data_IF_080394435492
#
_entry.id   IF_080394435492
#
_cell.length_a   1.000
_cell.length_b   1.000
_cell.length_c   1.000
_cell.angle_alpha   90.00
_cell.angle_beta   90.00
_cell.angle_gamma   90.00
#
_symmetry.space_group_name_H-M   'P 1'
#
loop_
_entity.id
_entity.type
_entity.pdbx_description
1 polymer ?
#
# COMPACT_ATOMS: atom_id res chain seq x y z
N UNK A 1 -3.38 -0.38 0.58
CA UNK A 1 -3.05 0.98 -0.11
C UNK A 1 -1.48 0.90 0.56
N UNK A 2 -0.93 0.50 1.80
CA UNK A 2 0.80 0.91 2.13
C UNK A 2 1.39 0.00 1.23
N UNK A 3 1.04 -0.72 0.24
CA UNK A 3 1.68 -1.26 -0.36
C UNK A 3 2.47 -0.23 -1.53
N UNK A 4 1.57 0.63 -1.91
CA UNK A 4 1.48 1.43 -3.75
C UNK A 4 2.39 2.94 -2.76
N UNK A 5 3.10 2.64 -1.72
CA UNK A 5 3.76 4.30 -1.20
C UNK A 5 4.88 3.94 -1.36
N UNK A 6 5.92 4.24 -2.58
CA UNK A 6 7.13 3.55 -2.63
C UNK A 6 8.18 4.25 -2.03
N UNK A 7 7.86 4.71 -0.99
CA UNK A 7 9.05 5.61 -0.60
C UNK A 7 8.49 5.11 1.35
N UNK A 8 7.42 4.40 1.64
CA UNK A 8 7.40 4.12 3.06
C UNK A 8 6.02 5.27 3.74
N UNK A 9 6.02 5.44 4.76
CA UNK A 9 5.28 6.52 5.40
C UNK A 9 5.70 6.43 6.83
N UNK A 10 5.71 7.51 7.55
CA UNK A 10 5.69 8.23 8.71
C UNK A 10 4.46 8.36 9.41
N UNK A 11 3.59 7.94 9.98
CA UNK A 11 2.71 8.24 10.93
C UNK A 11 2.52 8.43 12.62
N UNK A 12 2.77 9.20 13.04
CA UNK A 12 3.07 9.75 14.66
C UNK A 12 1.92 10.04 15.07
N UNK A 13 0.92 9.02 15.64
CA UNK A 13 -0.22 9.89 16.71
C UNK A 13 0.37 11.38 17.81
N UNK A 14 1.20 11.33 17.68
CA UNK A 14 1.80 12.23 18.87
C UNK A 14 2.14 14.02 18.25
N UNK A 15 1.87 13.79 17.04
CA UNK A 15 1.92 15.14 16.55
C UNK A 15 0.82 16.06 15.98
N UNK A 16 0.38 17.16 15.98
CA UNK A 16 -0.49 17.76 15.64
C UNK A 16 -0.74 17.46 14.43
N UNK A 17 0.29 17.35 13.38
CA UNK A 17 -0.30 17.19 11.81
C UNK A 17 -0.79 15.78 11.60
N UNK A 18 -0.98 14.71 12.16
CA UNK A 18 -1.24 13.32 12.03
C UNK A 18 -2.17 13.13 11.51
N UNK A 19 -3.34 13.69 11.44
CA UNK A 19 -4.71 13.74 10.43
C UNK A 19 -3.88 14.04 8.87
N UNK A 20 -2.98 15.35 8.93
CA UNK A 20 -2.98 15.51 7.54
C UNK A 20 -1.86 14.92 6.64
N UNK A 21 -1.00 14.67 7.44
CA UNK A 21 0.20 13.41 7.15
C UNK A 21 -0.85 12.39 6.75
N UNK A 22 -1.77 11.28 7.28
CA UNK A 22 -2.60 10.34 7.26
C UNK A 22 -3.35 11.19 5.98
N UNK A 23 -4.02 11.86 6.03
CA UNK A 23 -4.64 12.15 4.19
C UNK A 23 -3.56 12.47 3.58
N UNK A 24 -2.48 12.73 3.36
CA UNK A 24 -1.67 13.28 2.33
C UNK A 24 -1.02 11.88 1.63
N UNK A 25 -1.10 10.89 2.92
CA UNK A 25 -0.60 9.65 2.44
C UNK A 25 -1.68 8.61 1.75
N UNK A 26 -2.88 8.81 2.54
CA UNK A 26 -3.57 8.40 1.70
C UNK A 26 -4.29 8.56 0.33
N UNK A 27 -3.85 10.21 0.31
CA UNK A 27 -4.11 10.57 -1.69
C UNK A 27 -3.09 10.12 -2.54
N UNK A 28 -2.00 9.99 -1.86
CA UNK A 28 -0.51 9.26 -2.46
C UNK A 28 -0.94 8.08 -2.69
N UNK A 29 -1.03 7.23 -1.84
CA UNK A 29 -1.42 6.12 -1.72
C UNK A 29 -2.69 5.55 -3.34
N UNK A 30 -3.47 6.27 -2.98
CA UNK A 30 -4.42 6.12 -4.09
C UNK A 30 -4.28 6.54 -5.59
N UNK A 31 -3.12 7.66 -5.53
CA UNK A 31 -3.04 7.94 -7.24
C UNK A 31 -1.78 6.68 -7.23
N UNK A 32 -1.11 6.38 -6.88
CA UNK A 32 0.20 5.32 -7.03
C UNK A 32 -0.88 3.81 -7.15
N UNK A 33 -1.62 3.31 -6.16
CA UNK A 33 -2.99 2.28 -6.93
C UNK A 33 -3.32 2.47 -8.24
N UNK A 34 -4.05 3.84 -8.53
CA UNK A 34 -4.18 4.45 -9.38
C UNK A 34 -3.17 4.14 -11.02
N UNK A 35 -2.61 4.78 -10.80
CA UNK A 35 -0.82 4.34 -12.13
C UNK A 35 -0.98 2.95 -12.56
N UNK A 36 -0.79 1.92 -11.08
CA UNK A 36 -0.38 0.85 -11.03
C UNK A 36 -1.71 0.20 -12.15
N UNK A 37 -3.02 0.45 -11.40
CA UNK A 37 -4.22 0.03 -12.81
C UNK A 37 -3.93 0.34 -14.09
N UNK A 38 -3.61 1.41 -14.42
CA UNK A 38 -3.73 2.08 -15.73
C UNK A 38 -2.73 1.45 -16.54
N UNK A 39 -1.42 1.15 -16.09
CA UNK A 39 -0.36 0.53 -16.53
C UNK A 39 -0.31 -0.98 -16.50
N UNK A 40 -1.88 -1.64 -16.16
CA UNK A 40 -1.87 -3.15 -16.05
C UNK A 40 -3.55 -3.05 -16.87
N UNK A 41 -4.04 -2.06 -17.72
CA UNK A 41 -4.42 -1.94 -18.75
C UNK A 41 -6.15 -1.89 -18.26
N UNK A 42 -6.21 -1.44 -16.99
CA UNK A 42 -7.33 -1.25 -16.24
C UNK A 42 -8.58 0.35 -16.50
N UNK A 43 -9.50 0.42 -17.08
CA UNK A 43 -9.48 1.83 -17.53
C UNK A 43 -10.98 1.76 -16.87
N UNK A 44 -11.91 1.61 -15.79
CA UNK A 44 -12.69 2.04 -15.11
C UNK A 44 -12.49 1.03 -13.57
N UNK A 45 -13.01 1.84 -12.74
CA UNK A 45 -12.69 1.43 -10.96
C UNK A 45 -13.75 2.02 -10.45
N UNK A 46 -14.89 0.88 -10.53
CA UNK A 46 -15.87 1.11 -9.62
C UNK A 46 -15.81 0.38 -7.83
N UNK A 47 -15.97 0.92 -7.20
CA UNK A 47 -15.18 0.35 -5.78
C UNK A 47 -14.99 -0.92 -5.12
N UNK A 48 -16.24 -1.58 -5.71
CA UNK A 48 -16.23 -3.07 -5.74
C UNK A 48 -15.24 -3.90 -6.63
N UNK A 49 -14.95 -3.39 -7.69
CA UNK A 49 -14.22 -3.85 -8.63
C UNK A 49 -12.36 -3.56 -8.08
N UNK A 50 -11.86 -2.87 -7.36
CA UNK A 50 -10.34 -2.57 -6.75
C UNK A 50 -10.54 -3.94 -6.51
N UNK A 51 -10.80 -4.33 -5.38
CA UNK A 51 -10.36 -5.67 -4.26
C UNK A 51 -10.39 -6.88 -4.72
N UNK A 52 -11.28 -7.06 -5.96
CA UNK A 52 -11.27 -8.12 -7.37
C UNK A 52 -10.13 -8.11 -8.00
N UNK A 53 -9.55 -7.12 -8.47
CA UNK A 53 -8.40 -6.82 -9.46
C UNK A 53 -7.60 -7.12 -8.82
N UNK A 54 -7.04 -6.34 -7.25
CA UNK A 54 -5.74 -6.49 -6.74
C UNK A 54 -5.69 -8.07 -6.47
N UNK A 55 -7.03 -9.09 -5.58
CA UNK A 55 -6.94 -10.08 -6.12
C UNK A 55 -6.30 -10.85 -7.24
N UNK A 56 -6.88 -10.92 -8.28
CA UNK A 56 -7.00 -11.51 -9.62
C UNK A 56 -5.03 -11.32 -9.45
N UNK A 57 -4.66 -9.57 -9.33
CA UNK A 57 -3.00 -9.43 -9.33
C UNK A 57 -2.29 -10.10 -8.41
N UNK A 58 -2.49 -10.55 -7.37
CA UNK A 58 -1.56 -11.21 -6.56
C UNK A 58 -1.51 -12.98 -6.84
N UNK A 59 -2.81 -13.33 -7.23
CA UNK A 59 -2.70 -14.87 -7.99
C UNK A 59 -2.35 -14.40 -9.00
N UNK A 60 -1.92 -13.63 -10.13
CA UNK A 60 -0.90 -13.29 -11.09
C UNK A 60 0.52 -13.25 -10.91
N UNK A 61 0.65 -12.89 -9.20
CA UNK A 61 1.83 -12.40 -8.78
C UNK A 61 2.79 -10.90 -9.38
N UNK A 62 2.00 -10.22 -9.89
CA UNK A 62 1.71 -8.99 -10.68
C UNK A 62 2.40 -7.83 -9.38
N UNK A 63 2.00 -8.53 -7.81
CA UNK A 63 1.72 -7.87 -7.28
C UNK A 63 3.70 -7.65 -6.30
N UNK A 64 4.44 -8.95 -6.62
CA UNK A 64 5.12 -9.40 -5.92
C UNK A 64 6.10 -8.26 -5.71
N UNK A 65 6.61 -7.58 -7.11
CA UNK A 65 8.29 -6.72 -6.69
C UNK A 65 7.27 -5.58 -5.93
N UNK A 66 6.08 -5.62 -5.62
CA UNK A 66 5.71 -4.01 -4.58
C UNK A 66 5.79 -4.66 -3.45
N UNK A 67 5.62 -6.02 -3.11
CA UNK A 67 5.12 -6.81 -2.00
C UNK A 67 6.55 -6.72 -1.44
N UNK A 68 7.58 -7.30 -2.14
CA UNK A 68 9.18 -7.21 -1.69
C UNK A 68 9.55 -6.10 -1.76
N UNK A 69 9.25 -5.43 -2.50
CA UNK A 69 9.19 -3.58 -2.02
C UNK A 69 9.06 -3.65 -0.68
N UNK A 70 7.81 -3.81 -0.17
CA UNK A 70 7.10 -2.93 0.94
C UNK A 70 7.97 -4.16 1.88
N UNK A 71 8.22 -5.25 2.03
CA UNK A 71 8.91 -6.24 2.48
C UNK A 71 10.15 -5.48 3.28
N UNK A 72 11.23 -5.28 2.26
CA UNK A 72 11.98 -4.50 2.53
C UNK A 72 12.43 -3.29 3.81
N UNK A 73 10.88 -2.42 2.95
CA UNK A 73 10.81 -1.18 3.61
C UNK A 73 10.39 -1.05 5.36
N UNK A 74 9.85 -2.34 5.31
CA UNK A 74 8.62 -2.92 6.78
C UNK A 74 10.50 -3.54 7.48
N UNK A 75 10.97 -4.02 6.82
CA UNK A 75 12.67 -4.71 7.90
C UNK A 75 13.65 -3.49 7.86
N UNK A 76 13.65 -2.30 7.18
CA UNK A 76 14.39 -1.48 7.51
C UNK A 76 13.64 -0.01 8.48
N UNK A 77 12.60 -0.25 8.65
CA UNK A 77 11.75 0.75 9.24
C UNK A 77 11.18 1.78 8.64
N UNK A 78 11.66 1.59 7.31
CA UNK A 78 10.54 2.77 6.71
C UNK A 78 9.07 2.87 6.57
N UNK A 79 8.44 2.03 7.20
CA UNK A 79 6.85 1.88 7.91
C UNK A 79 6.42 1.76 9.17
N UNK A 80 6.70 3.37 9.56
CA UNK A 80 6.35 3.11 10.64
C UNK A 80 4.93 4.14 10.94
N UNK A 81 3.88 3.78 11.97
CA UNK A 81 2.61 3.94 11.86
C UNK A 81 2.17 3.54 13.64
N UNK A 82 1.08 3.95 13.78
CA UNK A 82 0.24 3.13 15.34
C UNK A 82 0.01 1.63 15.37
N UNK A 83 -0.03 1.25 14.23
CA UNK A 83 -0.14 -0.28 13.84
C UNK A 83 0.53 -1.39 14.52
N UNK A 84 0.49 -1.96 15.75
CA UNK A 84 1.95 -2.59 16.28
C UNK A 84 2.58 -3.39 15.18
N UNK A 85 3.82 -4.22 15.09
CA UNK A 85 4.93 -4.56 14.16
C UNK A 85 4.26 -5.82 13.47
N UNK A 86 3.95 -6.42 14.55
CA UNK A 86 3.56 -8.33 14.01
C UNK A 86 2.20 -7.97 13.24
N UNK A 87 1.28 -6.62 13.10
CA UNK A 87 0.37 -6.62 12.10
C UNK A 87 0.87 -6.25 10.61
N UNK A 88 2.26 -6.01 10.37
CA UNK A 88 2.83 -5.08 9.04
C UNK A 88 2.98 -6.38 8.24
N UNK A 89 3.37 -7.63 8.84
CA UNK A 89 3.43 -8.95 7.65
C UNK A 89 1.56 -8.72 7.18
N UNK A 90 1.53 -8.66 6.25
CA UNK A 90 0.19 -9.33 5.81
C UNK A 90 -0.23 -9.81 4.52
N UNK A 91 1.04 -10.50 3.47
CA UNK A 91 1.22 -11.31 2.37
C UNK A 91 2.00 -12.75 3.40
N UNK A 92 1.11 -13.99 3.68
CA UNK A 92 1.56 -15.06 3.69
C UNK A 92 1.27 -16.01 1.93
N UNK A 93 2.08 -16.39 1.73
CA UNK A 93 2.61 -17.09 0.25
C UNK A 93 2.20 -18.45 1.19
N UNK A 94 1.40 -19.51 0.64
CA UNK A 94 1.03 -20.69 0.91
C UNK A 94 2.25 -20.98 -0.37
#
# INVERSE_FOLDING_TARGET
>A
MKLFLPNGFELDPSVPEYGDLGLRTGIEAEAQLNKFFVENGIKSKNGSAVLKQLRKFYRESKLDSLIDAYRARVALNGVTGPAPRHTQELFTRK
#
